data_IF_303729167303
#
_entry.id   IF_303729167303
#
_cell.length_a   1.000
_cell.length_b   1.000
_cell.length_c   1.000
_cell.angle_alpha   90.00
_cell.angle_beta   90.00
_cell.angle_gamma   90.00
#
_symmetry.space_group_name_H-M   'P 1'
#
loop_
_entity.id
_entity.type
_entity.pdbx_description
1 polymer ?
#
# COMPACT_ATOMS: atom_id res chain seq x y z
N UNK A 1 -18.00 -22.89 -4.21
CA UNK A 1 -16.16 -22.82 -3.99
C UNK A 1 -15.52 -21.29 -4.52
N UNK A 2 -14.64 -20.99 -3.98
CA UNK A 2 -14.19 -19.28 -4.29
C UNK A 2 -12.89 -19.52 -5.27
N UNK A 3 -13.07 -18.81 -6.26
CA UNK A 3 -12.01 -18.94 -7.28
C UNK A 3 -11.00 -18.11 -6.95
N UNK A 4 -9.96 -18.84 -7.30
CA UNK A 4 -7.94 -18.22 -6.59
C UNK A 4 -7.51 -18.06 -8.12
N UNK A 5 -6.72 -17.42 -8.09
CA UNK A 5 -5.86 -17.41 -9.58
C UNK A 5 -4.75 -16.00 -9.32
N UNK A 6 -3.58 -16.82 -9.32
CA UNK A 6 -2.44 -15.90 -9.34
C UNK A 6 -1.84 -16.28 -10.80
N UNK A 7 -1.53 -14.72 -11.16
CA UNK A 7 -1.02 -15.21 -12.28
C UNK A 7 -0.37 -13.90 -13.21
N UNK A 8 0.10 -13.46 -14.12
CA UNK A 8 1.08 -12.38 -14.40
C UNK A 8 0.50 -12.59 -15.98
N UNK A 9 0.02 -10.27 -16.06
CA UNK A 9 -0.24 -9.99 -17.17
C UNK A 9 1.11 -9.70 -18.14
N UNK A 10 1.04 -9.95 -19.12
CA UNK A 10 2.12 -8.89 -20.16
C UNK A 10 1.29 -7.84 -21.10
N UNK A 11 1.72 -6.80 -20.47
CA UNK A 11 0.84 -5.23 -20.93
C UNK A 11 2.03 -4.59 -21.96
N UNK A 12 2.86 -5.02 -22.39
CA UNK A 12 3.62 -4.43 -23.92
C UNK A 12 4.57 -3.36 -23.40
N UNK A 13 4.92 -2.57 -24.04
CA UNK A 13 5.86 -1.29 -23.75
C UNK A 13 5.08 -0.49 -22.67
N UNK A 14 5.86 0.42 -21.60
CA UNK A 14 5.32 1.01 -20.59
C UNK A 14 6.62 2.49 -20.72
N UNK A 15 6.34 3.68 -21.03
CA UNK A 15 6.77 4.59 -20.62
C UNK A 15 6.31 5.19 -19.21
N UNK A 16 8.00 5.75 -18.48
CA UNK A 16 7.74 5.83 -17.02
C UNK A 16 7.23 7.27 -17.31
N UNK A 17 7.59 8.23 -16.13
CA UNK A 17 6.86 9.47 -15.95
C UNK A 17 8.44 10.58 -16.32
N UNK A 18 9.49 9.79 -16.09
CA UNK A 18 11.01 10.00 -16.42
C UNK A 18 11.46 9.95 -17.98
N UNK A 19 10.91 8.95 -18.47
CA UNK A 19 10.69 9.24 -20.19
C UNK A 19 11.31 7.51 -20.32
N UNK A 20 11.42 6.69 -19.30
CA UNK A 20 12.22 5.63 -19.94
C UNK A 20 11.10 4.44 -20.04
N UNK A 21 11.80 3.48 -20.81
CA UNK A 21 10.95 2.67 -21.32
C UNK A 21 11.05 1.27 -20.72
N UNK A 22 9.83 0.97 -19.96
CA UNK A 22 9.98 -0.91 -19.87
C UNK A 22 9.23 -1.29 -20.86
N UNK A 23 10.06 -2.18 -22.13
CA UNK A 23 9.99 -2.95 -23.29
C UNK A 23 8.29 -3.97 -22.86
N UNK A 24 8.31 -4.72 -21.92
CA UNK A 24 7.68 -5.69 -21.88
C UNK A 24 6.84 -5.56 -20.06
N UNK A 25 5.68 -4.84 -20.01
CA UNK A 25 5.72 -4.40 -18.79
C UNK A 25 4.73 -6.21 -17.97
N UNK A 26 5.42 -6.41 -17.32
CA UNK A 26 4.79 -7.45 -16.16
C UNK A 26 4.07 -7.00 -15.09
N UNK A 27 2.92 -7.26 -14.92
CA UNK A 27 2.47 -7.32 -13.73
C UNK A 27 1.68 -8.64 -12.90
N UNK A 28 2.23 -8.89 -11.90
CA UNK A 28 1.58 -9.87 -11.17
C UNK A 28 0.65 -9.95 -10.10
N UNK A 29 -0.50 -10.88 -10.11
CA UNK A 29 -1.79 -10.37 -9.47
C UNK A 29 -2.26 -11.85 -8.79
N UNK A 30 -3.00 -11.77 -7.97
CA UNK A 30 -3.99 -12.63 -7.42
C UNK A 30 -5.46 -12.14 -7.04
N UNK A 31 -6.07 -12.71 -7.77
CA UNK A 31 -7.60 -12.54 -8.06
C UNK A 31 -8.53 -13.71 -7.06
N UNK A 32 -9.26 -13.20 -6.30
CA UNK A 32 -9.83 -14.14 -5.44
C UNK A 32 -11.57 -13.94 -5.33
N UNK A 33 -12.06 -14.76 -5.49
CA UNK A 33 -13.60 -14.59 -5.50
C UNK A 33 -14.61 -14.84 -6.53
N UNK A 34 -15.80 -14.93 -6.66
CA UNK A 34 -16.45 -15.30 -7.79
C UNK A 34 -16.93 -14.39 -9.17
N UNK A 35 -16.95 -14.64 -10.17
CA UNK A 35 -17.14 -13.75 -11.13
C UNK A 35 -18.19 -12.85 -11.57
N UNK A 36 -18.31 -11.17 -11.62
CA UNK A 36 -19.48 -10.73 -11.13
C UNK A 36 -19.85 -10.15 -9.86
N UNK A 37 -19.11 -10.70 -9.02
CA UNK A 37 -19.15 -9.98 -7.68
C UNK A 37 -18.74 -8.06 -7.51
N UNK A 38 -19.43 -7.87 -6.59
CA UNK A 38 -18.16 -6.29 -6.89
C UNK A 38 -16.64 -6.16 -6.46
N UNK A 39 -16.22 -5.47 -7.16
CA UNK A 39 -14.89 -5.51 -7.16
C UNK A 39 -14.44 -4.62 -6.38
N UNK A 40 -12.98 -5.38 -5.37
CA UNK A 40 -11.93 -4.55 -4.13
C UNK A 40 -10.93 -4.70 -5.16
N UNK A 41 -9.93 -3.81 -4.85
CA UNK A 41 -9.00 -3.48 -5.35
C UNK A 41 -8.20 -3.26 -4.43
N UNK A 42 -7.04 -4.29 -3.82
CA UNK A 42 -6.28 -3.91 -2.63
C UNK A 42 -4.48 -3.25 -3.44
N UNK A 43 -4.87 -2.46 -2.90
CA UNK A 43 -3.02 -1.70 -3.02
C UNK A 43 -2.11 -1.65 -1.70
N UNK A 44 -1.25 -3.00 -1.71
CA UNK A 44 -0.17 -3.04 -0.85
C UNK A 44 1.22 -1.98 -0.30
N UNK A 45 1.31 -2.23 0.63
CA UNK A 45 2.32 -1.29 1.54
C UNK A 45 3.47 -1.56 0.68
N UNK A 46 4.65 -1.11 1.05
CA UNK A 46 6.38 -0.86 0.55
C UNK A 46 6.72 -1.93 0.78
N UNK A 47 6.70 -3.37 1.63
CA UNK A 47 7.09 -4.72 1.01
C UNK A 47 6.41 -5.93 1.21
N UNK A 48 4.72 -5.43 1.14
CA UNK A 48 4.05 -6.22 0.78
C UNK A 48 3.81 -6.32 -0.73
N UNK A 49 3.21 -7.47 -1.42
CA UNK A 49 3.14 -8.34 -2.81
C UNK A 49 1.64 -8.35 -2.80
N UNK A 50 1.39 -8.64 -3.62
CA UNK A 50 0.03 -9.50 -4.35
C UNK A 50 -0.81 -10.73 -3.53
N UNK A 51 -0.08 -11.28 -2.90
CA UNK A 51 -0.47 -12.08 -1.94
C UNK A 51 -1.70 -11.32 -0.69
N UNK A 52 -3.00 -11.10 -0.86
CA UNK A 52 -3.60 -10.41 0.19
C UNK A 52 -4.53 -11.61 0.94
N UNK A 53 -4.95 -12.37 -0.07
CA UNK A 53 -5.51 -13.59 0.61
C UNK A 53 -4.75 -14.59 0.58
N UNK A 54 -4.42 -15.25 -0.36
CA UNK A 54 -2.85 -16.44 0.15
C UNK A 54 -3.72 -17.84 -0.21
N UNK A 55 -2.72 -18.71 0.23
CA UNK A 55 -3.78 -20.19 0.07
C UNK A 55 -3.20 -20.54 1.95
N UNK A 56 -4.04 -21.53 1.63
CA UNK A 56 -3.77 -22.68 3.61
C UNK A 56 -2.04 -22.69 3.68
N UNK A 57 -1.40 -23.14 2.53
CA UNK A 57 -0.02 -23.18 3.10
C UNK A 57 0.62 -21.52 3.19
N UNK A 58 0.43 -20.73 2.24
CA UNK A 58 0.69 -19.61 2.25
C UNK A 58 0.11 -18.33 2.38
N UNK A 59 -0.64 -18.13 3.82
CA UNK A 59 -1.69 -17.52 3.94
C UNK A 59 -1.08 -15.63 3.42
N UNK A 60 -2.21 -14.95 2.87
CA UNK A 60 -1.88 -13.57 2.79
C UNK A 60 -1.89 -12.59 3.84
N UNK A 61 -1.48 -11.52 3.88
CA UNK A 61 -1.42 -10.45 4.20
C UNK A 61 -2.95 -9.64 4.97
N UNK A 62 -3.30 -10.04 4.29
CA UNK A 62 -4.74 -9.51 4.69
C UNK A 62 -5.90 -10.36 4.53
N UNK A 63 -5.37 -11.74 4.78
CA UNK A 63 -6.52 -12.74 4.93
C UNK A 63 -7.91 -13.12 5.94
N UNK A 64 -7.26 -12.69 7.09
CA UNK A 64 -7.69 -11.96 8.75
C UNK A 64 -9.24 -11.33 8.01
N UNK A 65 -8.77 -10.42 7.56
CA UNK A 65 -9.79 -8.74 7.27
C UNK A 65 -10.93 -9.81 6.14
N UNK A 66 -10.51 -10.27 5.11
CA UNK A 66 -11.51 -11.33 4.72
C UNK A 66 -12.09 -12.25 4.98
N UNK A 67 -11.76 -13.49 5.96
CA UNK A 67 -12.32 -14.47 6.14
C UNK A 67 -12.75 -14.52 8.03
N UNK A 68 -12.17 -12.92 8.73
CA UNK A 68 -12.92 -12.39 9.54
C UNK A 68 -14.20 -12.07 9.25
N UNK A 69 -14.70 -11.69 8.09
CA UNK A 69 -15.93 -10.81 7.98
C UNK A 69 -16.50 -9.54 7.42
N UNK A 70 -14.98 -9.16 7.44
CA UNK A 70 -15.21 -7.80 7.75
C UNK A 70 -15.25 -7.23 6.36
N UNK A 71 -14.54 -7.37 4.96
CA UNK A 71 -14.77 -7.69 3.64
C UNK A 71 -14.74 -9.33 2.81
N UNK A 72 -16.08 -9.58 3.15
CA UNK A 72 -16.24 -10.95 3.36
C UNK A 72 -16.01 -11.32 1.41
N UNK A 73 -15.29 -12.56 1.54
CA UNK A 73 -14.75 -13.08 0.15
C UNK A 73 -16.20 -13.90 -0.83
N UNK A 74 -17.20 -14.04 0.25
CA UNK A 74 -18.50 -14.31 -0.45
C UNK A 74 -19.41 -13.42 -0.82
N UNK A 75 -18.69 -12.12 -0.64
CA UNK A 75 -19.38 -11.28 -1.28
C UNK A 75 -19.01 -10.42 -2.09
N UNK A 76 -17.81 -10.06 -2.38
CA UNK A 76 -16.47 -9.47 -2.99
C UNK A 76 -15.32 -10.22 -3.65
N UNK A 77 -15.04 -9.86 -4.75
CA UNK A 77 -13.82 -10.41 -5.51
C UNK A 77 -12.86 -9.54 -5.02
N UNK A 78 -11.93 -9.51 -4.71
CA UNK A 78 -10.35 -9.16 -4.44
C UNK A 78 -9.53 -9.25 -6.06
N UNK A 79 -8.90 -8.35 -6.12
CA UNK A 79 -7.64 -7.85 -6.82
C UNK A 79 -6.34 -6.75 -6.12
N UNK A 80 -5.38 -7.50 -6.31
CA UNK A 80 -4.72 -7.38 -6.03
C UNK A 80 -2.99 -7.49 -6.70
N UNK A 81 -2.44 -6.33 -7.54
CA UNK A 81 -1.49 -6.83 -8.35
C UNK A 81 -0.27 -6.03 -7.51
N UNK A 82 0.69 -7.05 -8.08
CA UNK A 82 2.16 -6.97 -7.02
C UNK A 82 2.67 -4.86 -8.01
N UNK A 83 3.61 -4.36 -7.26
CA UNK A 83 4.15 -3.67 -8.32
C UNK A 83 4.75 -3.37 -8.36
N UNK A 84 5.13 -2.33 -9.51
CA UNK A 84 6.28 -2.71 -10.57
C UNK A 84 7.69 -2.59 -9.56
N UNK A 85 8.56 -2.45 -9.51
CA UNK A 85 9.81 -2.09 -9.01
C UNK A 85 10.31 -2.96 -7.87
N UNK A 86 9.22 -4.15 -7.53
CA UNK A 86 9.42 -4.85 -6.32
C UNK A 86 9.95 -6.61 -6.77
N UNK A 87 10.54 -7.27 -5.75
CA UNK A 87 11.20 -8.46 -6.08
C UNK A 87 10.18 -9.61 -6.62
N UNK A 88 8.64 -9.94 -6.81
CA UNK A 88 7.54 -10.12 -6.47
C UNK A 88 6.75 -10.86 -7.58
N UNK A 89 7.79 -10.72 -8.79
CA UNK A 89 7.55 -11.45 -10.38
C UNK A 89 6.64 -10.61 -11.19
N UNK A 90 6.56 -8.89 -10.79
CA UNK A 90 6.36 -7.96 -11.74
C UNK A 90 7.99 -7.14 -12.13
N UNK A 91 7.12 -6.36 -13.27
CA UNK A 91 8.48 -5.83 -14.15
C UNK A 91 9.69 -5.06 -12.64
N UNK A 92 10.75 -5.47 -12.76
CA UNK A 92 11.92 -4.79 -11.50
C UNK A 92 13.14 -5.15 -12.03
N UNK A 93 14.13 -4.50 -11.47
CA UNK A 93 15.52 -4.40 -11.43
C UNK A 93 16.46 -6.04 -11.60
N UNK A 94 15.24 -6.68 -10.54
CA UNK A 94 15.50 -8.19 -10.35
C UNK A 94 14.86 -9.07 -11.54
N UNK A 95 14.63 -8.60 -12.80
CA UNK A 95 13.89 -9.56 -13.87
C UNK A 95 13.88 -8.95 -15.08
N UNK A 96 14.61 -7.39 -15.37
CA UNK A 96 14.88 -6.65 -16.19
C UNK A 96 15.92 -5.64 -16.15
N UNK A 97 17.29 -6.24 -16.95
CA UNK A 97 18.35 -5.22 -16.95
C UNK A 97 18.44 -3.85 -17.54
N UNK A 98 17.39 -3.31 -17.84
CA UNK A 98 16.84 -2.27 -18.58
C UNK A 98 15.76 -1.57 -17.74
N UNK A 99 15.78 -2.08 -16.66
CA UNK A 99 14.66 -1.52 -15.45
C UNK A 99 14.73 0.06 -15.19
N UNK A 100 14.03 0.76 -15.25
CA UNK A 100 13.73 2.20 -15.17
C UNK A 100 14.61 2.33 -13.66
N UNK A 101 15.74 3.44 -13.77
CA UNK A 101 16.71 4.35 -12.91
C UNK A 101 15.82 5.15 -12.32
N UNK A 102 14.43 5.71 -13.12
CA UNK A 102 13.41 6.80 -11.72
C UNK A 102 12.26 6.16 -12.07
N UNK A 103 11.80 5.33 -10.91
CA UNK A 103 10.25 5.16 -10.97
C UNK A 103 9.35 5.86 -10.15
N UNK A 104 8.62 6.21 -10.31
CA UNK A 104 7.60 7.30 -9.37
C UNK A 104 6.39 6.57 -8.73
N UNK A 105 5.42 6.84 -8.28
CA UNK A 105 4.41 6.46 -7.51
C UNK A 105 3.20 6.64 -8.63
N UNK A 106 3.77 7.78 -9.46
CA UNK A 106 2.67 7.33 -10.45
C UNK A 106 2.63 6.76 -11.55
N UNK A 107 3.82 5.63 -11.56
CA UNK A 107 4.27 4.85 -12.43
C UNK A 107 3.38 4.12 -12.22
N UNK A 108 3.87 3.23 -11.07
CA UNK A 108 2.92 2.13 -10.57
C UNK A 108 1.96 2.21 -10.25
N UNK A 109 0.90 3.26 -10.07
CA UNK A 109 -0.30 3.66 -10.36
C UNK A 109 -0.85 3.20 -11.90
N UNK A 110 -0.03 4.01 -12.95
CA UNK A 110 -0.47 3.46 -14.18
C UNK A 110 -0.56 2.68 -14.74
N UNK A 111 0.71 2.21 -13.96
CA UNK A 111 0.45 0.16 -14.27
C UNK A 111 -0.28 -0.69 -13.81
N UNK A 112 -0.87 -0.25 -12.77
CA UNK A 112 -1.66 -0.88 -11.72
C UNK A 112 -3.58 -0.55 -12.94
N UNK A 113 -3.13 0.66 -13.13
CA UNK A 113 -4.49 0.98 -13.85
C UNK A 113 -4.78 0.32 -15.35
N UNK A 114 -3.50 0.05 -16.32
CA UNK A 114 -3.54 -0.85 -17.52
C UNK A 114 -3.51 -2.38 -16.69
N UNK A 115 -3.44 -2.71 -16.13
CA UNK A 115 -3.78 -3.96 -14.95
C UNK A 115 -5.09 -4.32 -14.86
N UNK A 116 -5.73 -3.10 -14.58
CA UNK A 116 -7.35 -3.27 -14.03
C UNK A 116 -8.04 -3.00 -15.64
N UNK A 117 -7.60 -2.78 -16.76
CA UNK A 117 -8.23 -2.76 -17.78
C UNK A 117 -8.41 -3.50 -18.46
N UNK A 118 -7.18 -4.25 -18.47
CA UNK A 118 -6.73 -5.47 -19.06
C UNK A 118 -7.36 -6.57 -18.57
N UNK A 119 -7.97 -6.91 -17.48
CA UNK A 119 -8.96 -7.80 -16.75
C UNK A 119 -10.06 -7.09 -16.86
N UNK A 120 -10.66 -5.95 -17.65
CA UNK A 120 -11.82 -5.81 -18.58
C UNK A 120 -12.57 -4.92 -17.22
N UNK A 121 -11.99 -4.93 -15.79
CA UNK A 121 -12.92 -4.27 -14.58
C UNK A 121 -13.54 -2.51 -15.39
N UNK A 122 -14.53 -2.62 -15.48
CA UNK A 122 -14.88 -1.04 -15.68
C UNK A 122 -15.20 -0.13 -14.06
N UNK A 123 -15.42 -0.65 -13.00
CA UNK A 123 -15.68 -0.15 -11.82
C UNK A 123 -15.09 -0.81 -10.68
N UNK A 124 -14.71 -0.02 -9.90
CA UNK A 124 -13.91 -0.45 -8.49
C UNK A 124 -15.48 0.10 -7.10
N UNK A 125 -15.44 -1.05 -6.82
CA UNK A 125 -16.83 -1.14 -5.56
C UNK A 125 -15.35 -0.42 -4.60
N UNK A 126 -14.62 -0.94 -4.04
CA UNK A 126 -13.92 -0.62 -2.93
C UNK A 126 -12.74 -0.46 -3.53
N UNK A 127 -11.59 0.56 -2.97
CA UNK A 127 -10.54 1.09 -3.27
C UNK A 127 -10.22 0.97 -2.14
N UNK A 128 -8.71 -0.12 -1.43
CA UNK A 128 -8.20 0.29 -0.11
C UNK A 128 -6.85 -0.13 -0.13
N UNK A 129 -5.84 0.39 0.57
CA UNK A 129 -4.75 0.34 0.83
C UNK A 129 -4.01 1.29 2.06
N UNK A 130 -3.08 0.73 2.37
CA UNK A 130 -2.44 1.34 3.70
C UNK A 130 -0.81 1.51 3.47
N UNK A 131 -0.55 3.05 4.54
CA UNK A 131 0.93 3.51 3.56
C UNK A 131 0.86 3.67 2.20
N UNK A 132 2.22 3.23 1.59
CA UNK A 132 2.49 3.21 0.00
C UNK A 132 1.14 2.75 -0.44
N UNK A 133 0.26 2.06 -0.14
CA UNK A 133 -0.84 1.88 -0.93
C UNK A 133 -2.35 2.50 -0.54
N UNK A 134 -2.54 3.03 0.67
CA UNK A 134 -2.82 4.65 0.44
C UNK A 134 -2.64 5.54 -0.65
N UNK A 135 -1.24 5.40 -0.72
CA UNK A 135 -0.67 6.93 -1.66
C UNK A 135 -1.38 6.04 -3.13
N UNK A 136 -1.01 5.39 -3.41
CA UNK A 136 -1.91 4.41 -4.43
C UNK A 136 -3.33 4.62 -5.20
N UNK A 137 -4.03 4.22 -3.87
CA UNK A 137 -5.31 4.66 -4.21
C UNK A 137 -6.12 6.84 -4.23
N UNK A 138 -5.08 7.20 -3.82
CA UNK A 138 -5.19 8.38 -4.32
C UNK A 138 -4.35 9.07 -4.98
N UNK A 139 -3.79 8.65 -6.00
CA UNK A 139 -3.49 8.49 -7.22
C UNK A 139 -4.74 8.39 -8.14
N UNK A 140 -4.69 6.88 -8.05
CA UNK A 140 -5.96 6.26 -8.88
C UNK A 140 -7.48 7.10 -8.53
N UNK A 141 -7.80 7.64 -7.45
CA UNK A 141 -8.99 8.82 -7.31
C UNK A 141 -8.44 9.68 -8.23
N UNK A 142 -7.76 10.22 -7.91
CA UNK A 142 -7.36 11.59 -8.82
C UNK A 142 -7.14 11.58 -10.29
N UNK A 143 -6.61 10.13 -11.18
CA UNK A 143 -7.09 9.70 -12.36
C UNK A 143 -7.89 9.50 -12.84
N UNK A 144 -9.20 9.09 -12.44
CA UNK A 144 -10.35 8.98 -12.66
C UNK A 144 -10.28 8.24 -13.72
N UNK A 145 -9.55 7.07 -14.05
CA UNK A 145 -9.48 5.80 -15.11
C UNK A 145 -10.84 4.97 -14.63
N UNK A 146 -11.13 5.28 -13.46
CA UNK A 146 -12.26 4.01 -13.11
C UNK A 146 -13.08 5.01 -11.93
N UNK A 147 -14.83 4.34 -12.22
CA UNK A 147 -15.93 4.83 -11.02
C UNK A 147 -15.27 4.04 -10.18
N UNK A 148 -15.43 4.43 -8.98
CA UNK A 148 -14.50 4.16 -7.57
C UNK A 148 -15.80 4.84 -6.10
N UNK A 149 -16.58 3.80 -5.84
CA UNK A 149 -17.85 3.45 -4.68
C UNK A 149 -17.27 4.55 -3.90
N UNK A 150 -16.36 3.10 -3.27
CA UNK A 150 -15.75 3.50 -1.82
C UNK A 150 -14.14 3.47 -2.00
N UNK A 151 -13.37 4.66 -1.38
CA UNK A 151 -12.09 4.08 -0.78
C UNK A 151 -12.05 4.48 0.45
N UNK A 152 -10.32 3.47 0.82
CA UNK A 152 -10.63 3.33 2.04
C UNK A 152 -8.80 3.29 2.26
N UNK A 153 -8.07 4.28 2.97
CA UNK A 153 -6.63 5.21 2.69
C UNK A 153 -6.73 4.88 4.13
N UNK A 154 -5.68 3.86 4.44
CA UNK A 154 -4.96 3.62 6.23
C UNK A 154 -3.47 4.28 6.19
N UNK A 155 -3.35 5.51 7.40
CA UNK A 155 -1.80 5.67 7.46
C UNK A 155 -1.02 6.18 6.22
N UNK A 156 -1.51 7.29 5.60
CA UNK A 156 -1.38 7.54 4.37
C UNK A 156 -1.71 9.15 4.27
N UNK A 157 -0.75 9.98 3.84
CA UNK A 157 -0.94 12.10 3.73
C UNK A 157 -0.29 12.01 2.45
N UNK A 158 -0.89 13.06 1.84
CA UNK A 158 -1.12 13.23 0.64
C UNK A 158 0.74 13.66 -0.10
N UNK A 159 2.01 13.53 0.77
CA UNK A 159 2.71 13.59 0.68
C UNK A 159 3.73 13.07 1.31
N UNK A 160 4.95 12.32 1.22
CA UNK A 160 5.77 12.33 1.85
C UNK A 160 6.55 13.37 2.69
N UNK A 161 6.69 13.19 3.66
CA UNK A 161 6.99 14.08 5.01
C UNK A 161 8.44 13.99 4.82
N UNK A 162 9.15 15.18 5.20
CA UNK A 162 10.33 15.54 5.55
C UNK A 162 11.76 14.50 6.68
N UNK A 163 10.59 14.26 7.53
CA UNK A 163 10.93 13.32 8.73
C UNK A 163 10.65 11.91 8.11
N UNK A 164 9.65 11.27 7.31
CA UNK A 164 9.96 10.13 6.51
C UNK A 164 10.80 9.93 5.63
N UNK A 165 11.11 11.18 4.65
CA UNK A 165 12.55 11.15 4.03
C UNK A 165 14.09 11.11 4.50
N UNK A 166 14.37 11.44 5.74
CA UNK A 166 15.27 11.51 6.53
C UNK A 166 15.48 9.69 6.76
N UNK A 167 14.18 9.12 7.61
CA UNK A 167 14.50 7.87 7.60
C UNK A 167 14.92 6.83 6.23
N UNK A 168 14.26 7.41 5.17
CA UNK A 168 14.49 6.45 3.94
C UNK A 168 15.87 6.82 3.85
N UNK A 169 16.40 8.43 3.91
CA UNK A 169 18.13 8.40 3.45
C UNK A 169 18.70 7.70 4.34
N UNK A 170 18.40 7.29 5.87
CA UNK A 170 19.20 6.25 6.56
C UNK A 170 19.31 5.42 5.61
N UNK A 171 18.20 4.95 5.43
CA UNK A 171 17.87 2.75 5.41
C UNK A 171 18.85 3.00 3.57
N UNK A 172 18.78 4.13 2.73
CA UNK A 172 19.43 3.95 1.46
C UNK A 172 21.27 4.02 1.90
N UNK A 173 21.83 4.99 3.02
CA UNK A 173 22.70 5.04 2.91
C UNK A 173 23.36 3.87 3.68
N UNK A 174 23.06 3.11 4.73
CA UNK A 174 22.80 1.80 5.08
C UNK A 174 23.22 0.69 3.98
N UNK A 175 22.87 0.61 3.01
CA UNK A 175 22.27 -0.18 2.31
C UNK A 175 23.65 0.13 1.10
N UNK A 176 23.73 1.25 0.39
CA UNK A 176 25.10 1.82 -0.01
C UNK A 176 26.36 1.32 0.36
N UNK A 177 26.49 1.30 2.03
CA UNK A 177 27.84 0.89 2.67
C UNK A 177 27.46 -0.20 2.80
N UNK A 178 27.05 -1.33 3.12
CA UNK A 178 26.52 -2.48 3.63
C UNK A 178 26.21 -3.60 2.72
N UNK A 179 25.79 -3.30 1.54
CA UNK A 179 25.14 -4.13 0.82
C UNK A 179 23.89 -4.78 1.33
N UNK A 180 24.07 -6.25 1.28
CA UNK A 180 23.08 -7.06 1.95
C UNK A 180 22.73 -7.23 3.27
N UNK A 181 23.85 -6.67 4.37
CA UNK A 181 23.83 -6.56 5.68
C UNK A 181 23.21 -4.85 6.11
N UNK A 182 23.72 -4.03 4.64
CA UNK A 182 22.80 -2.70 4.68
C UNK A 182 21.39 -2.59 4.65
N UNK A 183 20.89 -3.85 3.79
CA UNK A 183 19.59 -4.06 3.80
C UNK A 183 18.81 -4.42 5.03
N UNK A 184 19.43 -5.15 5.87
CA UNK A 184 19.07 -5.89 6.82
C UNK A 184 19.06 -4.72 8.13
N UNK A 185 19.94 -3.71 8.19
CA UNK A 185 20.07 -2.11 8.89
C UNK A 185 18.48 -1.64 8.64
N UNK A 186 18.34 -1.40 7.11
CA UNK A 186 17.57 -0.82 6.58
C UNK A 186 15.85 -1.43 6.99
N UNK A 187 15.81 -2.56 6.98
CA UNK A 187 14.90 -3.47 7.87
C UNK A 187 14.73 -2.72 9.25
N UNK A 188 15.59 -3.02 10.05
CA UNK A 188 15.63 -2.92 11.34
C UNK A 188 15.49 -1.25 11.86
N UNK A 189 15.51 -0.17 10.87
CA UNK A 189 15.33 0.97 11.38
C UNK A 189 13.87 1.24 10.91
N UNK A 190 13.16 0.38 9.63
CA UNK A 190 12.02 0.66 9.57
C UNK A 190 10.88 0.01 10.86
N UNK A 191 11.70 -1.19 11.15
CA UNK A 191 10.47 -1.64 12.48
C UNK A 191 10.25 -0.53 13.35
N UNK A 192 11.59 0.35 13.63
CA UNK A 192 11.32 1.18 14.84
C UNK A 192 10.68 2.19 14.45
N UNK A 193 10.28 2.38 13.03
CA UNK A 193 9.67 3.78 12.74
C UNK A 193 7.81 3.22 12.57
N UNK A 194 7.83 1.64 12.20
CA UNK A 194 6.23 1.21 12.27
C UNK A 194 6.06 1.22 13.49
N UNK A 195 6.64 1.09 14.20
CA UNK A 195 5.73 0.50 16.14
C UNK A 195 6.59 1.74 16.64
N UNK A 196 5.36 1.72 17.66
CA UNK A 196 5.31 2.75 18.90
C UNK A 196 6.20 2.29 19.61
N UNK A 197 6.36 3.45 20.60
CA UNK A 197 7.82 2.62 21.24
C UNK A 197 7.25 1.88 22.79
N UNK A 198 5.99 2.17 23.07
CA UNK A 198 4.71 1.37 24.14
C UNK A 198 4.90 -0.16 23.59
N UNK A 199 4.49 0.18 22.22
CA UNK A 199 4.34 -1.50 21.30
C UNK A 199 5.38 -2.11 21.59
N UNK A 200 6.85 -1.56 21.60
CA UNK A 200 8.10 -2.37 21.78
C UNK A 200 8.77 -2.67 23.53
N UNK A 201 7.84 -1.67 24.48
CA UNK A 201 8.12 -1.85 25.80
C UNK A 201 7.57 -3.09 26.65
N UNK A 202 6.07 -2.93 25.92
CA UNK A 202 5.35 -4.12 25.87
C UNK A 202 5.46 -5.27 26.18
N UNK A 203 6.39 -5.75 24.64
CA UNK A 203 6.51 -6.99 24.00
C UNK A 203 7.67 -7.32 24.95
N UNK A 204 8.70 -6.90 24.34
CA UNK A 204 10.45 -6.92 24.32
C UNK A 204 10.94 -6.46 25.87
N UNK A 205 11.60 -7.30 26.40
CA UNK A 205 13.12 -6.57 27.43
C UNK A 205 14.20 -5.74 26.60
N UNK A 206 15.08 -4.90 27.22
CA UNK A 206 16.07 -4.39 25.87
C UNK A 206 16.94 -5.74 25.77
N UNK A 207 16.91 -6.70 26.43
CA UNK A 207 18.31 -7.26 25.57
C UNK A 207 16.82 -8.49 24.42
N UNK A 208 15.94 -8.55 24.25
CA UNK A 208 15.33 -9.62 23.45
C UNK A 208 15.00 -8.69 22.32
N UNK A 209 15.29 -7.23 22.22
CA UNK A 209 14.18 -6.16 21.05
C UNK A 209 15.67 -6.17 20.45
N UNK A 210 17.05 -6.65 21.02
CA UNK A 210 18.43 -6.00 19.67
C UNK A 210 18.30 -7.82 19.23
N UNK A 211 18.00 -9.13 19.77
CA UNK A 211 17.86 -10.09 18.92
C UNK A 211 16.99 -10.38 17.88
N UNK A 212 15.42 -9.72 18.67
CA UNK A 212 14.51 -9.55 17.46
C UNK A 212 14.50 -8.43 16.23
N UNK A 213 15.20 -7.57 16.28
CA UNK A 213 15.89 -6.56 15.30
C UNK A 213 16.60 -7.24 14.12
N UNK A 214 17.70 -7.61 14.87
CA UNK A 214 18.84 -8.29 14.13
C UNK A 214 18.15 -10.32 13.69
N UNK A 215 17.17 -10.25 13.95
CA UNK A 215 16.43 -11.51 13.50
C UNK A 215 15.46 -11.45 11.93
N UNK A 216 15.07 -10.22 12.34
CA UNK A 216 13.98 -9.19 11.51
C UNK A 216 14.92 -8.66 9.85
N UNK A 217 15.66 -8.45 10.63
CA UNK A 217 16.83 -7.51 9.62
C UNK A 217 17.40 -9.58 8.56
N UNK A 218 17.92 -9.87 9.03
CA UNK A 218 18.13 -11.11 8.52
C UNK A 218 16.97 -11.80 7.65
N UNK A 219 16.06 -12.10 8.03
CA UNK A 219 14.74 -12.69 7.70
C UNK A 219 15.09 -11.85 5.88
N UNK A 220 14.72 -10.29 6.49
CA UNK A 220 14.27 -9.48 5.06
C UNK A 220 15.48 -9.85 4.48
N UNK A 221 16.69 -9.69 4.35
CA UNK A 221 17.45 -9.81 3.39
C UNK A 221 17.61 -11.09 2.68
N UNK A 222 17.02 -12.18 3.13
CA UNK A 222 16.92 -13.79 2.34
C UNK A 222 15.89 -13.42 1.18
N UNK A 223 14.88 -12.53 1.57
CA UNK A 223 13.79 -12.73 0.41
C UNK A 223 13.65 -11.19 -0.25
N UNK A 224 13.99 -10.26 0.62
CA UNK A 224 13.66 -8.77 -0.55
C UNK A 224 15.24 -8.71 -1.18
N UNK A 225 14.82 -8.37 -2.49
CA UNK A 225 15.64 -7.53 -3.22
C UNK A 225 16.30 -6.26 -2.50
N UNK A 226 17.62 -5.98 -2.55
CA UNK A 226 18.25 -4.77 -2.43
C UNK A 226 18.16 -3.36 -3.17
N UNK A 227 18.07 -4.08 -4.47
CA UNK A 227 17.83 -3.06 -5.75
C UNK A 227 16.63 -2.41 -5.74
N UNK A 228 15.47 -3.57 -5.62
CA UNK A 228 14.11 -3.08 -5.86
C UNK A 228 13.75 -2.43 -4.56
N UNK A 229 14.30 -2.43 -3.04
CA UNK A 229 14.14 -2.27 -1.89
C UNK A 229 14.66 -0.16 -1.96
N UNK A 230 15.57 -0.33 -2.55
CA UNK A 230 15.96 1.27 -3.30
C UNK A 230 15.17 1.89 -3.99
N UNK A 231 14.90 1.14 -4.89
CA UNK A 231 13.65 1.77 -5.93
C UNK A 231 12.48 2.27 -5.14
N UNK A 232 12.21 1.04 -4.51
CA UNK A 232 10.93 1.57 -4.00
C UNK A 232 10.95 2.63 -2.68
N UNK A 233 12.16 2.91 -1.99
CA UNK A 233 12.27 3.90 -1.44
C UNK A 233 12.58 5.20 -2.22
N UNK A 234 13.01 5.36 -3.38
CA UNK A 234 12.77 6.09 -4.57
C UNK A 234 11.22 6.68 -4.93
N UNK A 235 10.26 5.72 -4.79
CA UNK A 235 8.83 5.61 -5.47
C UNK A 235 8.02 6.81 -3.86
N UNK A 236 8.10 6.05 -2.62
CA UNK A 236 7.90 7.05 -1.44
C UNK A 236 8.39 8.46 -1.25
N UNK A 237 9.91 8.50 -2.14
CA UNK A 237 10.12 9.78 -1.92
C UNK A 237 9.56 10.72 -2.79
N UNK A 238 9.28 10.07 -3.98
CA UNK A 238 8.61 10.78 -5.15
C UNK A 238 7.09 11.06 -4.82
N UNK A 239 6.54 10.47 -3.77
CA UNK A 239 5.41 10.86 -3.34
C UNK A 239 4.97 12.55 -3.14
N UNK A 240 4.05 13.08 -3.61
CA UNK A 240 3.39 14.42 -3.54
C UNK A 240 2.13 14.73 -4.74
N UNK A 241 1.52 14.25 -3.88
CA UNK A 241 -0.02 14.47 -5.00
C UNK A 241 -0.44 15.77 -5.59
N UNK A 242 0.02 16.73 -5.00
CA UNK A 242 -0.35 18.40 -5.89
C UNK A 242 1.09 18.35 -6.67
N UNK A 243 2.37 17.71 -7.00
CA UNK A 243 3.43 17.95 -7.64
C UNK A 243 2.72 18.38 -9.26
N UNK A 244 3.00 19.27 -9.59
CA UNK A 244 2.97 19.50 -11.02
C UNK A 244 1.43 19.70 -11.14
N UNK A 245 0.95 19.90 -10.23
CA UNK A 245 -1.21 19.76 -10.17
C UNK A 245 -1.27 21.02 -9.61
N UNK A 246 -2.44 22.31 -9.57
CA UNK A 246 -3.40 22.81 -9.11
C UNK A 246 -4.65 22.86 -8.91
N UNK A 247 -4.94 21.31 -9.48
CA UNK A 247 -6.53 20.83 -9.57
C UNK A 247 -7.03 20.26 -8.80
N UNK A 248 -6.14 19.37 -7.54
CA UNK A 248 -5.99 18.37 -6.78
C UNK A 248 -7.92 18.45 -6.14
N UNK A 249 -7.75 19.78 -5.21
CA UNK A 249 -8.87 19.58 -4.42
C UNK A 249 -10.18 19.90 -5.19
N UNK A 250 -10.08 20.38 -6.15
CA UNK A 250 -11.28 20.55 -7.29
C UNK A 250 -11.81 19.28 -7.63
N UNK A 251 -10.88 18.07 -8.13
CA UNK A 251 -11.01 17.27 -8.91
C UNK A 251 -11.28 15.68 -7.32
N UNK A 252 -10.72 16.09 -6.23
CA UNK A 252 -11.51 15.47 -4.54
C UNK A 252 -12.76 15.59 -4.49
N UNK A 253 -12.84 17.17 -4.75
CA UNK A 253 -14.87 17.52 -4.52
C UNK A 253 -15.30 17.19 -5.55
N UNK A 254 -15.19 17.00 -6.69
CA UNK A 254 -15.58 16.77 -7.86
C UNK A 254 -16.05 14.95 -7.44
N UNK A 255 -15.35 14.06 -6.78
CA UNK A 255 -15.94 12.52 -6.70
C UNK A 255 -17.01 12.17 -6.07
N UNK A 256 -17.78 11.78 -6.44
CA UNK A 256 -18.58 10.82 -5.85
C UNK A 256 -18.26 9.75 -5.00
N UNK A 257 -17.16 9.76 -4.95
CA UNK A 257 -16.57 8.14 -3.88
C UNK A 257 -16.91 8.33 -2.50
N UNK A 258 -16.81 7.70 -1.78
CA UNK A 258 -17.25 8.06 -0.37
C UNK A 258 -15.95 7.62 0.19
N UNK A 259 -14.69 8.24 1.09
CA UNK A 259 -13.70 7.96 1.60
C UNK A 259 -13.79 7.66 3.03
N UNK A 260 -13.05 6.73 3.35
CA UNK A 260 -12.81 6.64 4.94
C UNK A 260 -11.49 6.65 4.86
N UNK A 261 -10.73 7.64 5.77
CA UNK A 261 -9.07 7.45 6.40
C UNK A 261 -9.14 7.53 7.74
N UNK A 262 -8.13 6.34 7.92
CA UNK A 262 -7.76 5.77 9.35
C UNK A 262 -6.46 6.34 9.75
N UNK A 263 -6.21 7.11 10.71
CA UNK A 263 -4.92 7.26 11.52
C UNK A 263 -4.71 6.17 13.32
N UNK A 264 -3.64 5.74 13.29
CA UNK A 264 -3.40 5.41 14.46
C UNK A 264 -2.26 5.83 15.40
N UNK A 265 -2.61 5.59 16.36
CA UNK A 265 -1.70 6.33 17.73
C UNK A 265 -0.39 5.93 17.00
N UNK A 266 0.42 6.91 17.72
CA UNK A 266 1.36 7.09 17.80
C UNK A 266 2.45 6.56 16.37
N UNK A 267 1.38 7.02 15.12
CA UNK A 267 2.21 6.77 13.90
C UNK A 267 3.38 7.95 13.43
N UNK A 268 4.83 7.26 13.31
CA UNK A 268 5.59 8.46 13.35
C UNK A 268 6.05 9.21 12.08
N UNK A 269 5.03 8.15 11.24
CA UNK A 269 5.42 8.35 9.62
C UNK A 269 4.19 9.21 8.91
N UNK A 270 3.21 8.49 9.74
CA UNK A 270 1.95 9.68 8.75
C UNK A 270 1.08 9.76 10.45
N UNK A 271 1.27 10.93 10.95
CA UNK A 271 0.26 11.52 12.06
C UNK A 271 -1.09 11.72 11.77
N UNK A 272 -1.93 11.02 12.68
CA UNK A 272 -3.41 11.26 12.81
C UNK A 272 -4.04 12.83 12.15
N UNK A 273 -3.30 13.45 12.65
CA UNK A 273 -3.78 15.03 11.96
C UNK A 273 -3.63 15.46 10.51
N UNK A 274 -2.54 14.35 10.42
CA UNK A 274 -2.41 14.78 8.84
C UNK A 274 -2.90 13.78 7.89
N UNK A 275 -3.31 12.64 8.42
CA UNK A 275 -4.17 11.67 7.52
C UNK A 275 -5.74 12.21 7.95
N UNK A 276 -6.03 12.36 9.01
CA UNK A 276 -6.91 13.37 9.16
C UNK A 276 -7.63 15.16 8.31
N UNK A 277 -6.67 15.33 7.92
CA UNK A 277 -6.27 17.16 7.03
C UNK A 277 -6.48 15.95 5.03
N UNK A 278 -6.41 15.15 4.81
CA UNK A 278 -6.50 14.49 3.37
C UNK A 278 -7.50 14.17 3.69
N UNK A 279 -8.37 13.77 4.57
CA UNK A 279 -9.74 13.17 4.30
C UNK A 279 -10.40 14.42 4.31
N UNK A 280 -9.92 15.32 4.70
CA UNK A 280 -10.91 17.12 4.44
C UNK A 280 -10.92 17.78 2.65
N UNK A 281 -9.85 17.02 1.83
CA UNK A 281 -9.66 17.12 0.96
C UNK A 281 -11.30 16.61 -0.02
N UNK A 282 -11.55 15.55 0.71
CA UNK A 282 -12.63 15.10 -0.24
C UNK A 282 -14.21 15.49 0.02
N UNK A 283 -14.71 15.23 -0.69
CA UNK A 283 -16.22 16.07 -1.10
C UNK A 283 -17.33 14.82 0.17
N UNK A 284 -17.16 13.42 0.08
CA UNK A 284 -17.84 12.95 1.23
C UNK A 284 -16.28 12.14 2.05
N UNK A 285 -16.01 12.07 2.94
CA UNK A 285 -15.12 11.97 3.87
C UNK A 285 -15.49 11.23 4.88
N UNK A 286 -14.82 10.29 5.84
CA UNK A 286 -14.98 9.69 7.28
C UNK A 286 -13.70 10.04 7.32
N UNK A 287 -13.20 10.20 8.61
CA UNK A 287 -12.14 10.04 9.16
C UNK A 287 -12.17 9.25 10.84
N UNK A 288 -11.68 8.09 10.99
CA UNK A 288 -11.32 7.45 11.86
C UNK A 288 -9.99 7.29 13.01
N UNK A 289 -9.62 7.61 14.08
CA UNK A 289 -8.53 7.55 14.57
C UNK A 289 -8.92 6.06 15.75
N UNK A 290 -7.68 5.23 15.35
CA UNK A 290 -7.62 4.21 15.68
C UNK A 290 -6.68 4.44 17.05
N UNK A 291 -7.18 3.95 18.53
CA UNK A 291 -6.05 4.69 19.48
C UNK A 291 -5.50 2.88 19.62
N UNK A 292 -4.91 1.97 19.12
CA UNK A 292 -3.84 0.80 19.16
C UNK A 292 -2.71 1.30 19.47
N UNK A 293 -1.84 0.73 20.45
CA UNK A 293 -0.69 1.41 20.57
C UNK A 293 0.54 0.88 20.11
N UNK A 294 0.08 -0.09 18.64
CA UNK A 294 1.17 -0.52 17.18
C UNK A 294 1.95 0.74 16.38
N UNK A 295 1.25 1.64 16.25
CA UNK A 295 2.14 2.83 15.35
C UNK A 295 1.78 2.83 14.06
N UNK A 296 2.53 2.92 13.03
CA UNK A 296 2.47 2.72 11.63
C UNK A 296 1.86 1.28 11.24
N UNK A 297 2.56 0.50 12.00
CA UNK A 297 1.92 -0.95 11.56
C UNK A 297 0.69 -1.62 12.22
N UNK A 298 -0.43 -0.60 12.88
CA UNK A 298 -1.64 -0.68 13.13
C UNK A 298 -2.22 -1.70 12.05
N UNK A 299 -2.62 -0.92 10.92
CA UNK A 299 -3.08 -1.32 9.63
C UNK A 299 -3.24 -3.20 9.22
N UNK A 300 -1.77 -3.66 9.77
CA UNK A 300 -1.25 -4.65 9.38
C UNK A 300 -1.72 -5.66 10.88
N UNK A 301 -2.10 -5.55 11.61
CA UNK A 301 -1.93 -6.04 12.73
C UNK A 301 -3.77 -5.76 13.55
N UNK A 302 -4.03 -6.32 15.14
CA UNK A 302 -4.63 -6.25 15.91
C UNK A 302 -5.75 -5.68 14.99
N UNK A 303 -6.52 -6.42 14.10
CA UNK A 303 -7.33 -6.16 13.21
C UNK A 303 -9.04 -6.20 14.04
N UNK A 304 -9.02 -6.56 14.84
CA UNK A 304 -10.62 -6.87 15.90
C UNK A 304 -10.74 -5.16 16.29
N UNK A 305 -9.91 -4.51 16.24
CA UNK A 305 -9.42 -3.29 17.17
C UNK A 305 -9.80 -2.10 16.10
N UNK A 306 -9.52 -1.98 14.77
CA UNK A 306 -10.48 -0.93 13.69
C UNK A 306 -10.81 -1.51 12.87
N UNK A 307 -10.59 -3.05 12.19
CA UNK A 307 -11.76 -3.62 10.88
C UNK A 307 -12.96 -3.94 11.11
N UNK A 308 -14.01 -3.43 12.39
CA UNK A 308 -14.97 -3.30 12.44
C UNK A 308 -16.06 -1.77 12.04
N UNK A 309 -14.61 -0.73 11.89
CA UNK A 309 -14.75 0.50 11.58
C UNK A 309 -15.28 0.15 10.11
N UNK A 310 -14.19 -0.57 9.30
CA UNK A 310 -14.66 -0.86 7.92
C UNK A 310 -15.57 -1.32 7.42
N UNK A 311 -16.05 -2.37 8.31
CA UNK A 311 -17.93 -2.75 8.14
C UNK A 311 -18.73 -2.26 8.39
N UNK A 312 -18.97 -1.47 9.29
CA UNK A 312 -19.65 -0.02 9.62
C UNK A 312 -19.56 0.89 8.50
N UNK A 313 -18.72 1.54 7.66
CA UNK A 313 -18.14 2.20 6.78
C UNK A 313 -18.70 1.63 5.28
N UNK A 314 -18.34 0.29 5.06
CA UNK A 314 -19.28 -0.63 4.46
C UNK A 314 -20.39 -0.47 3.58
N UNK A 315 -21.41 -0.54 5.32
CA UNK A 315 -22.56 -1.14 5.19
C UNK A 315 -23.59 0.72 5.94
N UNK A 316 -23.16 1.78 5.38
CA UNK A 316 -23.80 2.83 5.48
C UNK A 316 -24.49 3.26 4.38
N UNK A 317 -25.87 2.97 4.53
CA UNK A 317 -26.78 3.47 3.43
C UNK A 317 -27.22 5.20 3.36
N UNK A 318 -26.39 5.81 3.99
CA UNK A 318 -26.72 7.61 3.99
C UNK A 318 -25.19 7.88 4.56
N UNK A 319 -24.64 8.35 3.91
CA UNK A 319 -23.21 9.70 3.86
C UNK A 319 -23.86 11.21 3.80
N UNK A 320 -24.23 11.96 4.93
CA UNK A 320 -24.43 13.18 4.85
C UNK A 320 -22.76 14.03 4.46
N UNK A 321 -23.58 14.97 4.03
CA UNK A 321 -22.70 16.30 3.26
C UNK A 321 -22.41 16.78 4.29
N UNK A 322 -20.98 17.47 4.34
CA UNK A 322 -20.64 18.56 5.29
C UNK A 322 -21.41 19.78 5.10
#
# INVERSE_FOLDING_TARGET
MTNYTVNTLELGEFITESGETIDHLRLRYEHVGLPGQPLVVVCHALTGNHLTYGTDAQPGWWREIIDGGYIPVHDYQFLTFNVIGSPFDSSSKLNDDNFPEHLTLRDIVRAIELGIQALEFKKINILIGGSLGGMQAMELLYNRQFEVEKAIILAATDKTSSYSRAFNEIARQAIHIGGKEGLSIARQLGFLTYRSSKSYDQRFTPDEVVSYQQHQGDKFKEYFDLNCYLTLLDVLDSHHLDRGRDDVDEVFQSLETKVLTMGFIDDLLYPDDQVRALGERFKYHRHFFVPDNVGHDGFLLNFNDWAPNLYHFLNLKQFRRK
#
